data_IF_734675677535
#
_entry.id   IF_734675677535
#
_cell.length_a   1.000
_cell.length_b   1.000
_cell.length_c   1.000
_cell.angle_alpha   90.00
_cell.angle_beta   90.00
_cell.angle_gamma   90.00
#
_symmetry.space_group_name_H-M   'P 1'
#
loop_
_entity.id
_entity.type
_entity.pdbx_description
1 polymer ?
#
# COMPACT_ATOMS: atom_id res chain seq x y z
N UNK A 1 -8.52 -0.16 36.66
CA UNK A 1 -8.13 0.66 35.23
C UNK A 1 -9.13 -0.16 33.99
N UNK A 2 -10.08 0.14 33.42
CA UNK A 2 -10.69 -0.28 32.38
C UNK A 2 -9.84 -0.13 30.97
N UNK A 3 -9.50 -1.24 29.99
CA UNK A 3 -8.40 -0.75 29.09
C UNK A 3 -9.65 0.12 28.35
N UNK A 4 -8.26 1.38 28.07
CA UNK A 4 -9.56 2.24 27.36
C UNK A 4 -9.45 1.79 25.77
N UNK A 5 -11.03 1.62 25.08
CA UNK A 5 -11.16 1.10 24.21
C UNK A 5 -10.47 1.93 23.09
N UNK A 6 -9.22 1.19 22.11
CA UNK A 6 -8.11 1.77 21.48
C UNK A 6 -9.61 2.19 20.26
N UNK A 7 -9.63 3.07 19.48
CA UNK A 7 -10.51 3.93 18.90
C UNK A 7 -9.94 2.90 17.39
N UNK A 8 -11.22 1.89 16.79
CA UNK A 8 -10.73 1.11 15.66
C UNK A 8 -10.23 2.35 14.57
N UNK A 9 -8.88 2.24 14.41
CA UNK A 9 -8.59 2.80 13.09
C UNK A 9 -8.76 1.80 11.82
N UNK A 10 -9.14 2.31 10.50
CA UNK A 10 -9.92 1.60 9.55
C UNK A 10 -8.94 0.54 9.41
N UNK A 11 -7.59 0.84 9.07
CA UNK A 11 -6.49 -0.03 8.88
C UNK A 11 -5.86 -0.50 9.91
N UNK A 12 -6.43 -0.81 11.45
CA UNK A 12 -5.70 -1.07 12.51
C UNK A 12 -4.25 -0.80 12.92
N UNK A 13 -3.81 0.33 12.06
CA UNK A 13 -3.15 1.21 12.45
C UNK A 13 -2.70 1.64 14.41
N UNK A 14 -1.53 1.79 14.53
CA UNK A 14 -1.25 1.71 16.21
C UNK A 14 -1.27 2.85 16.26
N UNK A 15 -0.60 4.24 15.64
CA UNK A 15 -0.84 5.38 15.79
C UNK A 15 -1.30 6.15 14.62
N UNK A 16 -1.19 7.27 14.72
CA UNK A 16 -1.61 8.18 13.31
C UNK A 16 -0.48 8.61 12.88
N UNK A 17 -0.78 8.88 11.42
CA UNK A 17 0.20 9.88 10.66
C UNK A 17 0.71 10.82 11.99
N UNK A 18 1.97 11.70 11.53
CA UNK A 18 2.04 12.68 12.68
C UNK A 18 1.74 14.02 11.67
N UNK A 19 1.10 14.77 11.98
CA UNK A 19 0.80 16.03 11.14
C UNK A 19 1.71 16.89 10.66
N UNK A 20 2.91 16.74 11.30
CA UNK A 20 4.04 17.58 10.68
C UNK A 20 4.25 16.27 9.27
N UNK A 21 4.00 15.19 8.98
CA UNK A 21 4.45 14.74 7.73
C UNK A 21 3.93 15.38 6.45
N UNK A 22 2.81 16.16 6.68
CA UNK A 22 2.10 16.67 5.60
C UNK A 22 2.75 18.34 5.39
N UNK A 23 3.04 18.45 6.05
CA UNK A 23 3.71 20.02 6.10
C UNK A 23 5.04 19.43 5.61
N UNK A 24 5.65 18.44 5.88
CA UNK A 24 7.25 17.94 5.04
C UNK A 24 7.18 17.67 3.69
N UNK A 25 5.80 16.78 3.25
CA UNK A 25 5.59 15.94 2.29
C UNK A 25 5.48 17.34 1.05
N UNK A 26 4.52 18.53 1.55
CA UNK A 26 3.63 19.63 0.66
C UNK A 26 5.17 20.19 0.48
N UNK A 27 5.84 20.29 0.65
CA UNK A 27 7.23 21.13 0.42
C UNK A 27 8.17 20.61 -0.95
N UNK A 28 7.79 18.87 -1.07
CA UNK A 28 8.52 18.11 -2.38
C UNK A 28 7.88 17.21 -2.91
N UNK A 29 6.59 18.00 -3.10
CA UNK A 29 5.45 16.68 -3.42
C UNK A 29 6.30 16.09 -5.21
N UNK A 30 6.42 15.98 -5.93
CA UNK A 30 7.47 15.75 -6.78
C UNK A 30 8.31 14.23 -6.42
N UNK A 31 9.08 14.21 -5.52
CA UNK A 31 9.81 13.09 -4.58
C UNK A 31 8.81 12.50 -3.87
N UNK A 32 8.20 13.32 -3.61
CA UNK A 32 6.70 12.20 -2.77
C UNK A 32 6.33 10.98 -3.73
N UNK A 33 5.82 11.61 -5.03
CA UNK A 33 5.03 11.26 -6.58
C UNK A 33 5.89 10.13 -6.50
N UNK A 34 7.28 10.22 -7.04
CA UNK A 34 8.59 9.46 -7.31
C UNK A 34 8.48 7.98 -6.64
N UNK A 35 8.38 8.71 -5.18
CA UNK A 35 8.56 7.86 -3.94
C UNK A 35 7.16 6.77 -4.15
N UNK A 36 5.73 7.17 -4.53
CA UNK A 36 4.79 6.57 -4.12
C UNK A 36 4.67 5.96 -5.48
N UNK A 37 5.16 5.95 -6.87
CA UNK A 37 5.60 5.68 -8.01
C UNK A 37 6.02 4.17 -7.91
N UNK A 38 6.91 4.26 -7.06
CA UNK A 38 7.88 3.08 -6.46
C UNK A 38 7.04 2.60 -5.41
N UNK A 39 5.96 2.83 -5.03
CA UNK A 39 5.64 1.93 -3.59
C UNK A 39 4.49 0.87 -4.63
N UNK A 40 3.47 1.84 -5.52
CA UNK A 40 3.03 0.90 -6.18
C UNK A 40 3.81 -0.26 -7.27
N UNK A 41 4.20 0.03 -7.79
CA UNK A 41 5.52 -0.74 -8.87
C UNK A 41 5.59 -2.42 -7.37
N UNK A 42 6.31 -2.28 -6.39
CA UNK A 42 6.53 -2.76 -5.23
C UNK A 42 5.42 -3.58 -4.96
N UNK A 43 4.62 -3.32 -4.51
CA UNK A 43 3.02 -3.69 -4.11
C UNK A 43 2.58 -4.57 -5.40
N UNK A 44 2.61 -4.44 -6.57
CA UNK A 44 2.52 -5.38 -8.06
C UNK A 44 3.58 -6.53 -7.62
N UNK A 45 4.84 -6.00 -7.79
CA UNK A 45 5.69 -6.87 -7.92
C UNK A 45 5.79 -8.32 -6.71
N UNK A 46 4.98 -7.59 -5.30
CA UNK A 46 5.48 -8.48 -4.43
C UNK A 46 3.84 -9.60 -4.58
N UNK A 47 2.83 -9.02 -5.53
CA UNK A 47 1.87 -9.88 -5.66
C UNK A 47 1.87 -11.17 -7.02
N UNK A 48 3.00 -10.66 -7.50
CA UNK A 48 3.34 -11.21 -8.66
C UNK A 48 4.53 -12.86 -8.35
N UNK A 49 4.98 -11.60 -7.42
CA UNK A 49 5.83 -12.75 -6.48
C UNK A 49 5.22 -13.69 -5.66
N UNK A 50 4.24 -13.59 -4.88
CA UNK A 50 3.30 -14.09 -3.78
C UNK A 50 2.62 -15.51 -5.11
N UNK A 51 1.88 -15.25 -6.11
CA UNK A 51 1.39 -15.86 -7.22
C UNK A 51 2.66 -16.91 -7.72
N UNK A 52 3.60 -16.97 -7.74
CA UNK A 52 4.76 -17.56 -8.39
C UNK A 52 5.10 -18.37 -7.00
N UNK A 53 4.84 -18.43 -6.72
CA UNK A 53 5.53 -18.97 -5.02
C UNK A 53 4.65 -19.81 -4.51
N UNK A 54 3.13 -19.52 -4.67
CA UNK A 54 2.03 -19.95 -3.80
C UNK A 54 1.11 -20.55 -5.01
N UNK A 55 1.49 -21.26 -6.59
CA UNK A 55 0.73 -21.40 -7.36
C UNK A 55 -0.83 -22.27 -7.06
N UNK A 56 -0.45 -23.27 -5.73
CA UNK A 56 -1.79 -23.92 -5.96
C UNK A 56 -2.61 -23.52 -4.82
N UNK A 57 -2.68 -21.75 -4.34
CA UNK A 57 -3.44 -21.38 -3.76
C UNK A 57 -4.14 -20.62 -4.73
N UNK A 58 -5.30 -21.54 -5.10
CA UNK A 58 -6.00 -20.62 -6.31
C UNK A 58 -6.92 -19.35 -5.66
N UNK A 59 -7.23 -19.48 -4.63
CA UNK A 59 -7.75 -18.08 -4.61
C UNK A 59 -6.85 -16.83 -4.18
N UNK A 60 -6.07 -17.51 -3.66
CA UNK A 60 -5.00 -16.24 -3.90
C UNK A 60 -4.34 -15.90 -5.14
N UNK A 61 -4.03 -16.78 -5.63
CA UNK A 61 -3.82 -16.20 -7.04
C UNK A 61 -5.01 -15.40 -7.61
N UNK A 62 -5.95 -15.72 -7.88
CA UNK A 62 -7.43 -14.96 -8.28
C UNK A 62 -7.19 -13.62 -7.59
N UNK A 63 -7.35 -13.72 -5.84
CA UNK A 63 -7.64 -12.14 -5.53
C UNK A 63 -6.22 -11.34 -5.79
N UNK A 64 -4.89 -11.71 -6.01
CA UNK A 64 -3.52 -11.31 -6.31
C UNK A 64 -3.74 -10.63 -7.62
N UNK A 65 -4.64 -11.51 -8.55
CA UNK A 65 -4.35 -11.35 -10.05
C UNK A 65 -4.73 -10.01 -10.28
N UNK A 66 -6.23 -9.59 -9.64
CA UNK A 66 -6.86 -8.35 -9.76
C UNK A 66 -6.31 -6.91 -9.25
N UNK A 67 -5.58 -7.13 -7.77
CA UNK A 67 -4.60 -6.39 -7.26
C UNK A 67 -2.97 -5.93 -7.88
N UNK A 68 -2.70 -7.15 -8.59
CA UNK A 68 -1.86 -6.26 -9.39
C UNK A 68 -1.89 -5.67 -10.44
N UNK A 69 -3.15 -5.83 -11.22
CA UNK A 69 -3.67 -5.23 -12.14
C UNK A 69 -3.54 -3.58 -12.06
N UNK A 70 -4.80 -3.38 -10.86
CA UNK A 70 -4.57 -2.40 -9.80
C UNK A 70 -3.63 -1.57 -9.30
N UNK A 71 -2.52 -2.04 -8.96
CA UNK A 71 -1.58 -1.13 -8.06
C UNK A 71 -0.74 -0.77 -9.28
N UNK A 72 -0.52 -2.15 -10.87
CA UNK A 72 0.13 -1.21 -12.38
C UNK A 72 -0.55 0.03 -12.84
N UNK A 73 -2.10 -0.19 -12.31
CA UNK A 73 -2.54 0.94 -13.34
C UNK A 73 -2.38 2.21 -12.39
N UNK A 74 -1.94 1.67 -10.99
CA UNK A 74 -1.86 3.02 -9.84
C UNK A 74 -0.53 3.69 -10.18
N UNK A 75 0.56 2.58 -10.62
CA UNK A 75 1.75 3.13 -11.02
C UNK A 75 1.93 4.11 -12.59
N UNK A 76 0.90 3.64 -13.38
CA UNK A 76 1.34 4.38 -14.72
C UNK A 76 0.28 6.00 -14.59
N UNK A 77 -0.47 5.77 -13.67
CA UNK A 77 -1.88 7.15 -13.16
C UNK A 77 0.01 8.16 -12.77
N UNK A 78 0.83 7.58 -11.90
CA UNK A 78 1.98 8.22 -10.98
C UNK A 78 2.96 8.97 -11.91
N UNK A 79 3.35 7.77 -13.01
CA UNK A 79 4.46 8.34 -14.03
C UNK A 79 4.09 9.52 -14.97
#
# INVERSE_FOLDING_TARGET
>A
MKPQEKEKTILKLKLNTDPRWVDIASKNIEDILVDHAWCEQKAASTGISMIIHYPEKTRLVDELTDLVAEEWSHFERVL
#
